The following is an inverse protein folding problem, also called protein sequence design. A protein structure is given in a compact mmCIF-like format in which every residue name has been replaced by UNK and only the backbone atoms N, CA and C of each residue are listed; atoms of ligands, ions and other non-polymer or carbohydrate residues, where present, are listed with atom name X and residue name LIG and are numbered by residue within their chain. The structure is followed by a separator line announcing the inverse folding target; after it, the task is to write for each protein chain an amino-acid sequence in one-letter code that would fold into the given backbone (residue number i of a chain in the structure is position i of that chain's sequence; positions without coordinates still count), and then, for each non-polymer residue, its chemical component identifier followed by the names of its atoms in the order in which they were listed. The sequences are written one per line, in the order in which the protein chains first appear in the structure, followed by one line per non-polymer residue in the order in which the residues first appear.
data_IF_202489490452
#
_entry.id   IF_202489490452
#
_cell.length_a   1.000
_cell.length_b   1.000
_cell.length_c   1.000
_cell.angle_alpha   90.00
_cell.angle_beta   90.00
_cell.angle_gamma   90.00
#
_symmetry.space_group_name_H-M   'P 1'
#
loop_
_entity.id
_entity.type
_entity.pdbx_description
1 polymer ?
#
# COMPACT_ATOMS: atom_id res chain seq x y z
N UNK A 1 -34.82 4.94 -42.30
CA UNK A 1 -34.91 6.01 -43.11
C UNK A 1 -35.22 7.16 -42.32
N UNK A 2 -35.94 6.85 -40.71
CA UNK A 2 -36.54 7.96 -39.96
C UNK A 2 -35.64 8.35 -39.32
N UNK A 3 -34.29 8.27 -38.50
CA UNK A 3 -33.24 8.58 -37.84
C UNK A 3 -33.00 9.76 -38.82
N UNK A 4 -32.12 9.58 -40.20
CA UNK A 4 -31.17 10.74 -40.29
C UNK A 4 -32.07 12.06 -40.75
N UNK A 5 -33.10 11.89 -41.04
CA UNK A 5 -34.19 13.10 -41.39
C UNK A 5 -34.38 13.81 -39.88
N UNK A 6 -34.63 13.35 -38.87
CA UNK A 6 -34.60 13.62 -37.61
C UNK A 6 -33.96 14.01 -36.93
N UNK A 7 -32.50 13.64 -37.12
CA UNK A 7 -30.62 14.20 -36.73
C UNK A 7 -30.59 15.60 -37.27
N UNK A 8 -31.32 15.56 -39.11
CA UNK A 8 -30.76 16.73 -40.04
C UNK A 8 -31.90 17.66 -39.15
N UNK A 9 -33.01 17.22 -38.58
CA UNK A 9 -33.75 18.39 -38.16
C UNK A 9 -33.84 18.94 -36.89
N UNK A 10 -32.78 18.40 -36.21
CA UNK A 10 -32.10 18.31 -34.49
C UNK A 10 -30.76 19.30 -34.90
N UNK A 11 -29.89 18.87 -35.71
CA UNK A 11 -28.78 19.66 -36.45
C UNK A 11 -29.16 21.25 -36.93
N UNK A 12 -30.16 21.13 -37.63
CA UNK A 12 -30.19 22.27 -38.05
C UNK A 12 -30.87 23.42 -37.64
N UNK A 13 -32.09 23.19 -36.14
CA UNK A 13 -32.49 23.86 -35.68
C UNK A 13 -31.79 25.19 -34.55
N UNK A 14 -30.55 24.60 -34.24
CA UNK A 14 -29.15 25.54 -33.69
C UNK A 14 -30.23 26.06 -32.27
N UNK A 15 -30.94 25.71 -31.97
CA UNK A 15 -31.15 25.90 -30.94
C UNK A 15 -30.86 24.66 -29.83
N UNK A 16 -30.07 25.46 -28.29
CA UNK A 16 -29.62 24.68 -27.20
C UNK A 16 -30.47 23.99 -26.69
N UNK A 17 -31.44 24.28 -26.77
CA UNK A 17 -32.84 23.47 -25.18
C UNK A 17 -33.03 22.63 -26.39
N UNK A 18 -33.47 22.58 -27.59
CA UNK A 18 -34.09 21.99 -28.54
C UNK A 18 -33.41 20.26 -28.92
N UNK A 19 -32.04 20.80 -29.30
CA UNK A 19 -30.38 20.28 -29.30
C UNK A 19 -30.50 19.09 -28.03
N UNK A 20 -30.20 19.71 -27.40
CA UNK A 20 -30.19 18.84 -25.70
C UNK A 20 -31.58 17.83 -25.80
N UNK A 21 -32.56 18.10 -25.76
CA UNK A 21 -34.00 17.82 -25.41
C UNK A 21 -34.54 16.58 -26.56
N UNK A 22 -34.06 16.79 -27.66
CA UNK A 22 -34.75 16.17 -28.60
C UNK A 22 -33.73 15.10 -28.74
N UNK A 23 -32.26 14.86 -28.62
CA UNK A 23 -31.09 14.16 -28.72
C UNK A 23 -31.60 13.33 -27.30
N UNK A 24 -31.85 13.56 -26.42
CA UNK A 24 -32.25 12.79 -24.99
C UNK A 24 -33.47 12.33 -25.81
N UNK A 25 -34.36 12.86 -26.35
CA UNK A 25 -35.75 11.92 -26.45
C UNK A 25 -35.50 11.29 -27.34
N UNK A 26 -34.55 10.92 -28.32
CA UNK A 26 -34.47 9.79 -29.23
C UNK A 26 -34.00 8.79 -28.45
N UNK A 27 -32.46 9.04 -27.45
CA UNK A 27 -31.92 8.11 -26.56
C UNK A 27 -33.22 6.97 -25.64
N UNK A 28 -34.40 7.57 -25.34
CA UNK A 28 -35.34 7.45 -23.95
C UNK A 28 -36.50 6.52 -24.85
N UNK A 29 -37.04 7.24 -26.11
CA UNK A 29 -38.01 6.48 -26.62
C UNK A 29 -37.79 5.22 -27.72
N UNK A 30 -36.59 5.21 -28.13
CA UNK A 30 -36.18 4.25 -29.12
C UNK A 30 -35.64 3.21 -28.19
N UNK A 31 -35.65 1.87 -28.68
CA UNK A 31 -34.68 0.66 -28.59
C UNK A 31 -33.45 0.73 -28.48
N UNK A 32 -32.76 -0.59 -27.83
CA UNK A 32 -31.31 -0.06 -27.93
C UNK A 32 -30.61 -0.75 -28.80
N UNK A 33 -31.63 -1.88 -29.44
CA UNK A 33 -31.24 -2.51 -30.92
C UNK A 33 -31.33 -1.11 -31.85
N UNK A 34 -32.24 -0.65 -31.83
CA UNK A 34 -32.10 0.80 -32.99
C UNK A 34 -30.63 1.33 -32.49
N UNK A 35 -30.35 2.00 -31.56
CA UNK A 35 -29.36 2.79 -30.91
C UNK A 35 -28.09 2.35 -31.77
N UNK A 36 -28.02 0.53 -31.64
CA UNK A 36 -26.79 -0.22 -31.66
C UNK A 36 -26.61 -0.15 -33.04
N UNK A 37 -27.47 -0.54 -33.82
CA UNK A 37 -27.28 -0.38 -35.30
C UNK A 37 -27.52 0.69 -36.36
N UNK A 38 -28.03 1.99 -35.17
CA UNK A 38 -27.24 3.02 -35.86
C UNK A 38 -26.79 3.83 -35.18
N UNK A 39 -25.64 3.64 -34.67
CA UNK A 39 -24.97 4.27 -33.57
C UNK A 39 -23.61 4.88 -34.07
N UNK A 40 -23.61 4.76 -35.46
CA UNK A 40 -22.54 5.44 -36.56
C UNK A 40 -23.26 7.14 -37.09
N UNK A 41 -24.34 6.73 -37.37
CA UNK A 41 -25.32 7.80 -37.59
C UNK A 41 -25.37 9.10 -36.44
N UNK A 42 -25.91 8.34 -35.44
CA UNK A 42 -26.10 9.21 -34.07
C UNK A 42 -25.20 10.00 -33.77
N UNK A 43 -24.40 9.31 -33.65
CA UNK A 43 -22.43 9.70 -33.03
C UNK A 43 -21.94 10.38 -33.65
N UNK A 44 -22.66 10.73 -35.42
CA UNK A 44 -22.20 11.61 -36.12
C UNK A 44 -22.67 12.96 -36.28
N UNK A 45 -24.00 13.13 -35.87
CA UNK A 45 -24.37 13.96 -35.52
C UNK A 45 -23.84 15.04 -34.32
N UNK A 46 -23.46 14.52 -33.26
CA UNK A 46 -23.09 14.90 -32.04
C UNK A 46 -21.98 15.96 -31.94
N UNK A 47 -21.12 15.69 -32.63
CA UNK A 47 -20.43 16.96 -33.26
C UNK A 47 -20.70 18.38 -33.75
N UNK A 48 -22.32 18.18 -34.43
CA UNK A 48 -22.68 19.31 -34.58
C UNK A 48 -23.42 20.43 -33.98
N UNK A 49 -23.60 20.01 -32.70
CA UNK A 49 -24.15 20.41 -32.30
C UNK A 49 -23.51 21.91 -31.75
N UNK A 50 -24.90 22.73 -31.09
CA UNK A 50 -24.20 24.11 -30.66
C UNK A 50 -23.04 23.89 -29.44
N UNK A 51 -22.09 24.72 -28.83
CA UNK A 51 -21.38 24.31 -28.29
C UNK A 51 -21.73 24.26 -26.72
N UNK A 52 -22.72 25.29 -26.36
CA UNK A 52 -23.72 25.01 -24.78
C UNK A 52 -24.80 24.00 -24.88
N UNK A 53 -24.69 23.37 -25.69
CA UNK A 53 -25.45 22.15 -25.38
C UNK A 53 -24.98 20.96 -24.32
N UNK A 54 -25.50 20.39 -23.66
CA UNK A 54 -25.23 19.67 -22.47
C UNK A 54 -24.96 18.23 -23.12
N UNK A 55 -24.08 18.18 -24.42
CA UNK A 55 -23.61 17.41 -25.07
C UNK A 55 -22.99 15.56 -24.18
N UNK A 56 -22.52 16.25 -22.89
CA UNK A 56 -21.94 14.91 -22.07
C UNK A 56 -22.89 14.75 -21.24
N UNK A 57 -24.27 15.30 -21.04
CA UNK A 57 -24.85 14.21 -20.68
C UNK A 57 -25.70 12.99 -20.90
N UNK A 58 -26.06 13.48 -22.21
CA UNK A 58 -26.83 12.92 -23.37
C UNK A 58 -26.03 11.45 -23.95
N UNK A 59 -24.57 11.75 -24.52
CA UNK A 59 -23.75 10.51 -24.32
C UNK A 59 -23.44 10.01 -23.53
N UNK A 60 -23.33 10.13 -22.23
CA UNK A 60 -23.20 9.70 -20.97
C UNK A 60 -24.16 8.54 -20.63
N UNK A 61 -26.06 9.18 -21.23
CA UNK A 61 -26.82 8.81 -20.69
C UNK A 61 -27.03 7.71 -21.89
N UNK A 62 -26.45 7.84 -23.52
CA UNK A 62 -26.57 6.54 -24.09
C UNK A 62 -25.42 5.60 -23.94
N UNK A 63 -24.44 5.60 -23.40
CA UNK A 63 -23.08 4.66 -23.06
C UNK A 63 -23.69 3.73 -21.74
N UNK A 64 -24.35 4.30 -20.67
CA UNK A 64 -25.26 4.22 -19.53
C UNK A 64 -25.90 3.06 -20.19
N UNK A 65 -26.99 3.55 -20.68
CA UNK A 65 -28.43 2.98 -21.54
C UNK A 65 -27.25 1.51 -22.10
N UNK A 66 -26.40 1.70 -23.21
CA UNK A 66 -25.70 0.35 -23.45
C UNK A 66 -24.87 -0.47 -22.98
N UNK A 67 -24.17 0.25 -21.88
CA UNK A 67 -23.52 -0.69 -20.54
C UNK A 67 -24.72 -1.52 -20.22
N UNK A 68 -26.11 -0.90 -19.52
CA UNK A 68 -26.76 -1.99 -19.11
C UNK A 68 -27.84 -2.88 -19.86
N UNK A 69 -27.96 -2.42 -21.04
CA UNK A 69 -28.08 -3.05 -22.16
C UNK A 69 -27.50 -4.36 -22.08
N UNK A 70 -26.01 -4.29 -22.45
CA UNK A 70 -24.97 -5.09 -22.41
C UNK A 70 -24.73 -6.04 -21.45
N UNK A 71 -25.14 -5.44 -19.97
CA UNK A 71 -25.18 -6.30 -18.72
C UNK A 71 -26.53 -7.51 -18.09
N UNK A 72 -27.90 -7.07 -19.42
CA UNK A 72 -28.96 -7.53 -19.09
C UNK A 72 -29.03 -8.62 -19.65
N UNK A 73 -28.32 -8.96 -21.11
CA UNK A 73 -28.23 -10.73 -21.81
C UNK A 73 -26.42 -10.49 -22.51
N UNK A 74 -25.95 -11.68 -22.21
CA UNK A 74 -24.87 -11.77 -22.71
C UNK A 74 -24.90 -12.46 -24.33
N UNK A 75 -25.68 -12.71 -24.65
CA UNK A 75 -26.47 -13.11 -26.39
C UNK A 75 -26.68 -11.95 -27.36
N UNK A 76 -26.27 -10.35 -26.34
CA UNK A 76 -26.10 -8.92 -27.51
C UNK A 76 -24.87 -9.11 -27.43
N UNK A 77 -23.81 -9.19 -26.74
CA UNK A 77 -22.48 -9.08 -26.88
C UNK A 77 -22.11 -9.27 -27.94
N UNK A 78 -22.42 -9.98 -28.66
CA UNK A 78 -22.14 -10.29 -30.53
C UNK A 78 -21.91 -9.22 -31.47
N UNK A 79 -23.32 -8.71 -31.43
CA UNK A 79 -23.59 -7.37 -31.90
C UNK A 79 -22.80 -6.17 -31.68
N UNK A 80 -22.50 -5.77 -30.47
CA UNK A 80 -22.00 -4.82 -29.83
C UNK A 80 -20.41 -5.22 -30.89
N UNK A 81 -19.86 -6.52 -30.67
CA UNK A 81 -18.55 -6.90 -31.32
C UNK A 81 -18.87 -6.60 -33.29
N UNK A 82 -19.31 -6.51 -33.65
CA UNK A 82 -19.67 -6.88 -34.98
C UNK A 82 -20.15 -4.82 -35.30
N UNK A 83 -20.61 -4.62 -34.75
CA UNK A 83 -20.65 -3.04 -34.71
C UNK A 83 -19.71 -2.14 -34.71
N UNK A 84 -18.70 -2.60 -33.96
CA UNK A 84 -17.53 -1.42 -33.64
C UNK A 84 -17.90 -1.00 -32.58
N UNK A 85 -18.59 -0.98 -31.37
CA UNK A 85 -19.33 -0.29 -30.55
C UNK A 85 -18.49 0.88 -30.00
N UNK A 86 -17.40 -0.10 -29.18
CA UNK A 86 -16.15 0.69 -28.58
C UNK A 86 -15.66 1.59 -29.42
N UNK A 87 -14.84 1.18 -30.62
CA UNK A 87 -14.40 2.92 -31.56
C UNK A 87 -15.02 3.18 -32.28
N UNK A 88 -16.36 2.84 -32.63
CA UNK A 88 -17.21 4.33 -32.48
C UNK A 88 -17.38 5.41 -31.41
N UNK A 89 -17.68 4.95 -30.25
CA UNK A 89 -17.92 5.76 -29.48
C UNK A 89 -16.69 6.38 -28.92
N UNK A 90 -15.37 5.50 -28.79
CA UNK A 90 -14.53 6.63 -28.72
C UNK A 90 -13.78 7.51 -29.71
N UNK A 91 -14.14 7.22 -30.71
CA UNK A 91 -13.72 8.31 -31.93
C UNK A 91 -15.18 9.60 -31.96
N UNK A 92 -15.84 9.26 -31.52
CA UNK A 92 -16.89 10.23 -31.18
C UNK A 92 -16.99 11.05 -30.53
N UNK A 93 -16.40 10.44 -28.79
CA UNK A 93 -15.87 11.52 -27.40
C UNK A 93 -14.56 12.41 -28.15
N UNK A 94 -14.33 11.32 -29.00
CA UNK A 94 -12.46 12.59 -29.33
C UNK A 94 -13.16 13.72 -29.97
N UNK A 95 -13.66 13.42 -31.06
CA UNK A 95 -14.61 14.28 -32.41
C UNK A 95 -15.59 15.50 -31.34
N UNK A 96 -16.38 14.81 -30.44
CA UNK A 96 -17.46 15.86 -29.58
C UNK A 96 -16.19 16.78 -28.43
N UNK A 97 -15.40 16.00 -28.18
CA UNK A 97 -14.55 16.82 -26.73
C UNK A 97 -13.25 17.99 -27.90
N UNK A 98 -13.01 17.75 -29.39
CA UNK A 98 -12.41 18.60 -30.36
C UNK A 98 -13.50 19.83 -30.60
N UNK A 99 -14.67 19.33 -30.97
CA UNK A 99 -15.22 20.25 -31.52
C UNK A 99 -15.83 21.19 -30.06
N UNK A 100 -16.11 20.38 -28.89
CA UNK A 100 -16.33 21.97 -27.66
C UNK A 100 -14.88 22.06 -27.59
N UNK A 101 -14.26 23.37 -27.77
CA UNK A 101 -12.91 24.13 -26.91
C UNK A 101 -13.36 24.36 -25.52
N UNK A 102 -14.60 24.91 -25.11
CA UNK A 102 -14.99 25.04 -23.86
C UNK A 102 -15.15 24.01 -22.89
N UNK A 103 -15.28 23.31 -23.45
CA UNK A 103 -15.98 21.67 -22.59
C UNK A 103 -15.01 21.82 -21.33
N UNK A 104 -15.63 21.71 -20.08
CA UNK A 104 -15.05 21.57 -19.00
C UNK A 104 -14.08 20.42 -18.17
N UNK A 105 -12.61 20.31 -17.83
CA UNK A 105 -12.46 19.12 -17.56
C UNK A 105 -13.35 17.70 -16.91
N UNK A 106 -13.74 18.31 -16.07
CA UNK A 106 -14.70 17.44 -15.27
C UNK A 106 -15.47 17.05 -16.45
N UNK A 107 -16.21 17.73 -17.35
CA UNK A 107 -16.85 17.04 -18.56
C UNK A 107 -16.06 15.91 -19.56
N UNK A 108 -14.85 16.31 -19.59
CA UNK A 108 -14.19 15.50 -20.58
C UNK A 108 -13.54 14.11 -19.74
N UNK A 109 -13.94 13.76 -18.61
CA UNK A 109 -13.63 13.07 -17.63
C UNK A 109 -14.92 12.07 -17.31
N UNK A 110 -15.64 12.74 -17.49
CA UNK A 110 -17.09 11.98 -17.61
C UNK A 110 -17.69 11.43 -18.24
N UNK A 111 -17.00 12.07 -19.72
CA UNK A 111 -17.15 11.31 -21.24
C UNK A 111 -16.49 10.26 -20.95
N UNK A 112 -15.43 10.04 -20.55
CA UNK A 112 -14.16 8.82 -20.49
C UNK A 112 -14.68 7.97 -19.35
N UNK A 113 -15.25 8.13 -18.18
CA UNK A 113 -15.50 7.39 -17.20
C UNK A 113 -16.80 6.81 -17.32
N UNK A 114 -17.90 7.22 -18.43
CA UNK A 114 -19.13 6.31 -19.38
C UNK A 114 -18.53 5.75 -20.07
N UNK A 115 -17.83 6.02 -20.69
CA UNK A 115 -16.85 4.55 -21.71
C UNK A 115 -16.49 3.28 -21.47
N UNK A 116 -15.83 3.81 -19.90
CA UNK A 116 -14.80 2.64 -19.00
C UNK A 116 -15.96 2.26 -18.79
N UNK A 117 -17.03 2.65 -17.95
CA UNK A 117 -17.95 1.98 -17.56
C UNK A 117 -18.63 1.09 -18.58
N UNK A 118 -18.91 1.25 -19.89
CA UNK A 118 -19.57 0.63 -20.66
C UNK A 118 -18.21 -0.61 -21.53
N UNK A 119 -16.83 -0.15 -21.11
CA UNK A 119 -16.35 -1.55 -21.99
C UNK A 119 -15.62 -2.20 -20.67
N UNK A 120 -15.87 -1.84 -19.66
CA UNK A 120 -15.89 -3.15 -18.21
C UNK A 120 -17.07 -3.59 -18.55
N UNK A 121 -18.52 -3.58 -18.94
CA UNK A 121 -19.60 -4.21 -18.95
C UNK A 121 -19.57 -4.94 -20.53
N UNK A 122 -19.12 -4.11 -21.67
CA UNK A 122 -19.30 -5.01 -22.64
C UNK A 122 -17.88 -6.11 -23.66
N UNK A 123 -16.96 -5.35 -22.81
CA UNK A 123 -15.30 -5.78 -23.04
C UNK A 123 -14.37 -5.96 -21.84
N UNK A 124 -14.93 -6.92 -21.04
CA UNK A 124 -14.47 -7.35 -20.13
C UNK A 124 -12.83 -7.49 -19.59
N UNK A 125 -12.35 -8.59 -20.41
CA UNK A 125 -11.35 -9.21 -21.21
C UNK A 125 -10.36 -7.92 -21.97
N UNK A 126 -10.56 -7.04 -22.16
CA UNK A 126 -10.14 -6.24 -23.26
C UNK A 126 -9.38 -4.91 -22.29
N UNK A 127 -8.06 -5.17 -21.60
CA UNK A 127 -7.89 -4.39 -21.06
C UNK A 127 -7.09 -2.99 -21.79
N UNK A 128 -6.92 -3.18 -23.23
CA UNK A 128 -6.42 -3.00 -23.99
C UNK A 128 -6.96 -1.23 -24.05
N UNK A 129 -8.66 -1.91 -24.28
CA UNK A 129 -9.35 -0.39 -24.42
C UNK A 129 -9.47 0.10 -23.06
N UNK A 130 -9.11 -0.35 -21.95
CA UNK A 130 -9.35 0.68 -20.90
C UNK A 130 -7.82 1.19 -20.76
N UNK A 131 -6.82 0.88 -20.66
CA UNK A 131 -5.50 1.54 -20.86
C UNK A 131 -5.96 2.62 -22.64
N UNK A 132 -6.58 2.65 -23.42
CA UNK A 132 -6.83 3.23 -24.50
C UNK A 132 -7.50 4.79 -23.63
N UNK A 133 -8.29 4.25 -23.30
CA UNK A 133 -9.11 5.24 -22.04
C UNK A 133 -8.77 6.33 -21.62
N UNK A 134 -7.58 5.24 -20.62
CA UNK A 134 -7.09 6.08 -19.79
C UNK A 134 -5.95 7.14 -20.27
N UNK A 135 -5.17 6.55 -21.86
CA UNK A 135 -4.35 7.50 -22.11
C UNK A 135 -4.64 8.66 -22.74
N UNK A 136 -5.91 8.28 -23.81
CA UNK A 136 -6.60 9.81 -24.11
C UNK A 136 -7.16 10.33 -23.28
N UNK A 137 -7.28 10.16 -21.93
CA UNK A 137 -7.51 10.91 -20.69
C UNK A 137 -6.33 11.49 -20.56
N UNK A 138 -5.89 11.12 -20.15
CA UNK A 138 -3.65 11.70 -19.79
C UNK A 138 -3.40 12.64 -21.20
N UNK A 139 -3.49 12.45 -22.48
CA UNK A 139 -3.04 13.54 -23.27
C UNK A 139 -3.69 14.91 -23.19
N UNK A 140 -4.99 14.56 -22.92
CA UNK A 140 -6.50 15.80 -22.66
C UNK A 140 -6.15 16.78 -21.29
N UNK A 141 -5.53 15.76 -19.88
CA UNK A 141 -4.75 16.82 -19.19
C UNK A 141 -3.76 16.98 -19.21
N UNK A 142 -2.47 16.65 -20.14
CA UNK A 142 -1.15 16.72 -20.31
C UNK A 142 -0.64 18.38 -20.89
N UNK A 143 -0.08 19.23 -19.86
CA UNK A 143 0.25 20.30 -20.45
C UNK A 143 -0.98 21.36 -19.28
N UNK A 144 -1.78 20.85 -18.48
CA UNK A 144 -2.96 21.89 -17.74
C UNK A 144 -2.22 21.88 -16.28
N UNK A 145 -1.03 21.05 -15.57
CA UNK A 145 -0.68 21.30 -14.77
C UNK A 145 -1.18 20.31 -13.30
N UNK A 146 -1.30 20.45 -12.22
CA UNK A 146 -1.94 19.70 -11.30
C UNK A 146 -3.48 19.77 -11.20
N UNK A 147 -4.75 19.40 -10.97
CA UNK A 147 -5.96 19.54 -11.47
C UNK A 147 -6.05 19.78 -10.25
N UNK A 148 -7.01 21.14 -10.15
CA UNK A 148 -7.60 21.45 -8.65
C UNK A 148 -8.90 21.75 -8.45
N UNK A 149 -9.81 20.87 -9.98
CA UNK A 149 -10.95 21.31 -9.85
C UNK A 149 -11.54 19.99 -8.76
N UNK A 150 -12.42 20.33 -8.00
CA UNK A 150 -13.08 19.19 -7.04
C UNK A 150 -13.90 18.04 -7.22
N UNK A 151 -14.39 18.90 -8.78
CA UNK A 151 -15.31 17.30 -9.60
C UNK A 151 -14.38 17.24 -10.29
N UNK A 152 -13.36 17.33 -10.94
CA UNK A 152 -13.15 16.46 -12.02
C UNK A 152 -12.22 15.37 -10.90
N UNK A 153 -11.56 15.60 -9.99
CA UNK A 153 -10.56 14.93 -9.29
C UNK A 153 -11.62 13.54 -8.49
N UNK A 154 -12.40 13.87 -8.10
CA UNK A 154 -13.61 12.79 -7.92
C UNK A 154 -14.05 11.75 -9.31
N UNK A 155 -14.35 12.09 -10.38
CA UNK A 155 -14.49 11.51 -11.11
C UNK A 155 -13.01 10.77 -11.83
N UNK A 156 -11.77 11.74 -11.57
CA UNK A 156 -10.94 10.71 -11.98
C UNK A 156 -10.71 9.22 -10.63
N UNK A 157 -11.15 9.73 -9.48
CA UNK A 157 -10.84 8.80 -8.78
C UNK A 157 -11.73 7.92 -8.49
N UNK A 158 -13.19 7.81 -9.56
CA UNK A 158 -14.18 7.12 -9.90
C UNK A 158 -13.96 6.12 -11.22
N UNK A 159 -12.67 7.04 -12.04
CA UNK A 159 -12.48 6.40 -13.27
C UNK A 159 -11.11 5.17 -13.24
N UNK A 160 -10.29 5.53 -12.04
CA UNK A 160 -9.66 4.44 -11.95
C UNK A 160 -9.92 3.71 -10.74
N UNK A 161 -10.54 3.83 -9.90
CA UNK A 161 -11.39 2.75 -8.90
C UNK A 161 -11.81 2.09 -9.84
N UNK A 162 -12.39 2.19 -10.85
CA UNK A 162 -13.58 1.09 -11.47
C UNK A 162 -12.91 -0.33 -12.15
N UNK A 163 -11.72 0.19 -12.64
CA UNK A 163 -10.87 -1.42 -13.24
C UNK A 163 -10.80 -2.54 -12.15
N UNK A 164 -10.36 -1.19 -10.62
CA UNK A 164 -9.96 -2.31 -9.58
C UNK A 164 -10.98 -2.80 -8.89
N UNK A 165 -12.42 -2.35 -8.95
CA UNK A 165 -13.62 -3.15 -8.69
C UNK A 165 -14.32 -3.76 -9.47
N UNK A 166 -13.97 -3.78 -10.73
CA UNK A 166 -14.14 -4.77 -11.43
C UNK A 166 -13.63 -6.00 -11.98
N UNK A 167 -12.01 -5.88 -11.96
CA UNK A 167 -11.31 -7.13 -11.57
C UNK A 167 -10.70 -7.61 -10.61
N UNK A 168 -10.84 -7.23 -9.36
CA UNK A 168 -10.95 -7.38 -7.79
C UNK A 168 -9.01 -8.16 -7.90
N UNK A 169 -8.77 -7.25 -8.46
CA UNK A 169 -6.86 -8.33 -8.93
C UNK A 169 -6.07 -6.61 -9.18
N UNK A 170 -5.24 -5.91 -8.59
CA UNK A 170 -4.15 -4.90 -8.47
C UNK A 170 -3.09 -5.56 -9.92
N UNK A 171 -2.99 -6.61 -10.44
CA UNK A 171 -2.37 -6.84 -11.67
C UNK A 171 -3.08 -6.15 -12.76
N UNK A 172 -4.01 -5.83 -12.66
CA UNK A 172 -4.90 -5.32 -13.97
C UNK A 172 -4.60 -3.80 -14.19
N UNK A 173 -4.37 -2.97 -12.73
CA UNK A 173 -3.76 -1.96 -12.70
C UNK A 173 -2.52 -1.79 -12.86
N UNK A 174 -1.23 -2.70 -12.36
CA UNK A 174 0.22 -2.30 -12.80
C UNK A 174 0.55 -3.03 -14.13
N UNK A 175 -0.36 -3.37 -14.88
CA UNK A 175 -0.30 -3.88 -16.27
C UNK A 175 -0.86 -2.50 -17.20
N UNK A 176 -1.60 -1.90 -16.75
CA UNK A 176 -1.96 -0.76 -17.66
C UNK A 176 -0.81 0.59 -17.70
N UNK A 177 -0.30 1.06 -18.74
CA UNK A 177 0.56 1.58 -18.77
C UNK A 177 0.64 2.87 -18.59
N UNK A 178 -0.86 3.48 -18.84
CA UNK A 178 -1.10 4.60 -18.76
C UNK A 178 -2.01 5.01 -17.01
N UNK A 179 -1.80 4.37 -16.19
CA UNK A 179 -2.49 4.27 -14.90
C UNK A 179 -1.69 5.09 -13.92
N UNK A 180 -0.24 4.77 -13.81
CA UNK A 180 0.68 5.47 -13.14
C UNK A 180 0.96 7.11 -13.77
N UNK A 181 0.58 7.17 -15.20
CA UNK A 181 0.89 8.49 -15.65
C UNK A 181 -0.63 9.38 -15.34
N UNK A 182 -1.54 8.64 -15.16
CA UNK A 182 -2.71 9.61 -14.97
C UNK A 182 -2.60 9.96 -13.84
N UNK A 183 -1.80 9.03 -12.70
CA UNK A 183 -1.61 9.43 -11.30
C UNK A 183 -0.81 10.91 -11.07
N UNK A 184 0.25 10.92 -11.84
CA UNK A 184 1.02 11.88 -11.55
C UNK A 184 0.36 13.27 -12.05
N UNK A 185 -0.30 13.25 -13.04
CA UNK A 185 -1.26 14.45 -13.08
C UNK A 185 -2.36 14.70 -11.88
N UNK A 186 -2.82 14.31 -10.74
CA UNK A 186 -3.11 14.29 -9.64
C UNK A 186 -2.50 15.38 -8.92
N UNK A 187 -3.33 16.54 -8.02
CA UNK A 187 -2.72 16.83 -7.06
C UNK A 187 -2.71 15.81 -5.69
N UNK A 188 -1.85 16.56 -4.91
CA UNK A 188 -1.16 15.19 -3.85
C UNK A 188 -1.91 14.82 -2.77
N UNK A 189 -3.10 15.84 -2.75
CA UNK A 189 -4.47 15.09 -1.76
C UNK A 189 -5.50 13.91 -2.51
N UNK A 190 -5.84 14.22 -4.03
CA UNK A 190 -5.91 13.15 -4.37
C UNK A 190 -5.40 11.95 -5.10
N UNK A 191 -4.11 12.07 -4.66
CA UNK A 191 -3.19 11.15 -5.23
C UNK A 191 -3.12 10.34 -4.21
N UNK A 192 -3.10 10.70 -2.70
CA UNK A 192 -3.60 10.66 -1.44
C UNK A 192 -4.49 9.72 -1.04
N UNK A 193 -5.79 10.18 -1.66
CA UNK A 193 -7.09 9.50 -1.43
C UNK A 193 -6.77 7.99 -2.46
N UNK A 194 -6.66 8.23 -3.84
CA UNK A 194 -6.33 7.30 -5.10
C UNK A 194 -5.55 6.12 -4.53
N UNK A 195 -4.38 6.66 -3.37
CA UNK A 195 -3.45 5.43 -2.88
C UNK A 195 -4.12 4.87 -1.63
N UNK A 196 -5.17 5.09 -0.76
CA UNK A 196 -5.84 4.65 0.03
C UNK A 196 -6.92 3.33 -0.68
N UNK A 197 -7.43 3.81 -1.69
CA UNK A 197 -8.47 3.10 -2.51
C UNK A 197 -7.80 1.89 -2.99
N UNK A 198 -6.48 1.93 -3.65
CA UNK A 198 -5.22 1.34 -3.71
C UNK A 198 -5.35 0.02 -2.86
N UNK A 199 -4.73 0.66 -1.93
CA UNK A 199 -4.32 -0.18 -0.66
C UNK A 199 -5.88 -1.01 0.20
N UNK A 200 -7.06 -0.08 0.25
CA UNK A 200 -8.33 -0.91 1.15
C UNK A 200 -8.43 -1.87 -0.25
N UNK A 201 -8.44 -1.88 -2.14
CA UNK A 201 -8.91 -2.71 -2.64
C UNK A 201 -8.05 -4.10 -2.43
N UNK A 202 -6.74 -3.98 -2.52
CA UNK A 202 -6.34 -5.25 -1.79
C UNK A 202 -6.24 -6.01 -0.22
N UNK A 203 -6.66 -5.29 0.39
CA UNK A 203 -6.81 -5.96 1.53
C UNK A 203 -7.84 -6.30 1.29
N UNK A 204 -8.92 -5.59 1.01
CA UNK A 204 -10.48 -6.30 0.52
C UNK A 204 -10.56 -7.61 0.29
N UNK A 205 -9.39 -7.45 -0.94
CA UNK A 205 -9.61 -8.78 -1.93
C UNK A 205 -8.51 -9.84 -1.61
N UNK A 206 -7.64 -9.61 -0.67
CA UNK A 206 -6.89 -10.23 -0.19
C UNK A 206 -5.85 -10.79 -1.35
N UNK A 207 -5.65 -9.55 -2.00
CA UNK A 207 -4.78 -10.01 -3.45
C UNK A 207 -3.39 -10.21 -3.20
N UNK A 208 -2.43 -11.47 -3.50
CA UNK A 208 -1.17 -11.60 -3.04
C UNK A 208 -0.24 -11.00 -3.91
N UNK A 209 0.54 -10.34 -3.53
CA UNK A 209 1.53 -9.25 -4.25
C UNK A 209 2.79 -10.57 -4.31
N UNK A 210 3.38 -11.11 -4.82
CA UNK A 210 4.91 -11.99 -4.58
C UNK A 210 6.00 -11.69 -5.67
N UNK A 211 6.26 -10.65 -5.88
CA UNK A 211 7.33 -10.16 -6.75
C UNK A 211 7.89 -9.05 -6.08
N UNK A 212 8.88 -8.69 -6.12
CA UNK A 212 10.11 -7.16 -5.98
C UNK A 212 9.14 -6.07 -7.03
N UNK A 213 9.35 -6.55 -8.05
CA UNK A 213 9.03 -5.74 -9.40
C UNK A 213 7.13 -5.64 -9.39
N UNK A 214 6.49 -6.43 -8.73
CA UNK A 214 4.89 -5.60 -8.37
C UNK A 214 5.04 -4.81 -6.61
N UNK A 215 5.99 -5.42 -6.24
CA UNK A 215 6.26 -4.14 -4.87
C UNK A 215 6.80 -2.85 -5.48
N UNK A 216 7.52 -2.87 -6.39
CA UNK A 216 8.24 -1.77 -6.57
C UNK A 216 7.16 -0.59 -7.35
N UNK A 217 6.73 -1.08 -8.33
CA UNK A 217 5.58 -0.83 -8.85
C UNK A 217 4.40 0.18 -8.03
N UNK A 218 3.72 -0.88 -7.08
CA UNK A 218 2.70 -0.71 -6.28
C UNK A 218 3.24 0.61 -5.23
N UNK A 219 4.36 0.52 -4.56
CA UNK A 219 5.28 1.27 -3.44
C UNK A 219 5.58 2.93 -4.04
N UNK A 220 5.67 2.71 -5.69
CA UNK A 220 5.75 4.17 -6.51
C UNK A 220 4.20 4.63 -6.21
N UNK A 221 3.07 3.66 -6.68
CA UNK A 221 1.68 4.08 -6.79
C UNK A 221 1.56 4.95 -5.53
N UNK A 222 1.60 4.20 -4.53
CA UNK A 222 0.78 4.57 -3.58
C UNK A 222 2.33 5.55 -2.41
N UNK A 223 3.15 6.03 -3.27
CA UNK A 223 4.04 7.31 -2.67
C UNK A 223 3.67 8.29 -1.15
N UNK A 224 2.33 8.75 -1.84
CA UNK A 224 1.65 9.98 -0.94
C UNK A 224 1.09 9.35 0.20
N UNK A 225 1.21 8.01 0.38
CA UNK A 225 0.86 7.54 1.68
C UNK A 225 2.37 7.33 2.88
N UNK A 226 3.28 6.99 1.77
CA UNK A 226 4.61 6.91 2.52
C UNK A 226 5.53 8.09 2.51
N UNK A 227 5.43 8.87 1.71
CA UNK A 227 6.35 9.90 1.92
C UNK A 227 5.24 11.33 1.68
N UNK A 228 6.37 11.94 2.84
CA UNK A 228 5.37 13.67 2.24
C UNK A 228 5.64 14.23 1.65
N UNK A 229 4.64 14.32 0.78
CA UNK A 229 4.47 15.20 -0.37
C UNK A 229 4.26 16.80 -0.32
N UNK A 230 5.84 17.84 0.04
CA UNK A 230 5.50 19.26 0.62
C UNK A 230 5.56 19.59 1.83
N UNK A 231 6.54 19.92 2.00
CA UNK A 231 6.77 20.63 3.90
C UNK A 231 5.74 21.74 3.79
N UNK A 232 4.88 22.09 3.14
CA UNK A 232 4.22 23.39 2.97
C UNK A 232 2.71 23.61 2.88
N UNK A 233 2.01 22.26 3.52
CA UNK A 233 0.67 22.02 4.10
C UNK A 233 0.83 21.45 5.18
N UNK A 234 1.19 22.22 6.47
CA UNK A 234 0.61 21.80 7.91
C UNK A 234 -0.92 21.80 7.83
N UNK A 235 -1.48 20.78 6.59
CA UNK A 235 -3.07 20.26 7.22
C UNK A 235 -2.97 19.26 8.67
N UNK A 236 -3.75 20.49 9.78
CA UNK A 236 -4.05 19.44 10.78
C UNK A 236 -5.08 18.14 9.97
N UNK A 237 -3.76 17.14 9.58
CA UNK A 237 -4.51 15.67 9.33
C UNK A 237 -5.21 15.52 10.80
N UNK A 238 -6.31 15.01 11.02
CA UNK A 238 -6.70 14.04 12.15
C UNK A 238 -5.66 13.64 12.35
N UNK A 239 -5.03 13.66 13.37
CA UNK A 239 -4.20 12.29 13.93
C UNK A 239 -4.95 10.79 13.40
N UNK A 240 -6.42 10.56 14.09
CA UNK A 240 -7.09 9.50 13.70
C UNK A 240 -7.05 8.89 12.44
N UNK A 241 -7.29 10.06 11.39
CA UNK A 241 -7.49 9.49 9.72
C UNK A 241 -5.74 9.12 9.66
N UNK A 242 -4.92 9.98 10.15
CA UNK A 242 -3.00 9.65 9.72
C UNK A 242 -3.37 8.12 10.24
N UNK A 243 -3.21 7.71 11.15
CA UNK A 243 -3.29 6.49 12.12
C UNK A 243 -4.01 5.47 10.94
N UNK A 244 -4.90 5.75 10.79
CA UNK A 244 -5.94 4.73 9.88
C UNK A 244 -5.47 4.63 8.91
N UNK A 245 -4.77 5.56 7.72
CA UNK A 245 -4.04 5.38 6.72
C UNK A 245 -2.65 4.70 6.74
N UNK A 246 -1.71 4.53 7.94
CA UNK A 246 -0.82 4.20 8.24
C UNK A 246 -0.62 2.54 8.70
N UNK A 247 -1.96 3.21 9.32
CA UNK A 247 -2.01 0.97 9.85
C UNK A 247 -2.68 0.46 8.55
N UNK A 248 -3.47 0.65 7.85
CA UNK A 248 -3.67 0.32 6.26
C UNK A 248 -2.54 -0.45 5.75
N UNK A 249 -1.70 0.93 5.69
CA UNK A 249 0.15 0.36 4.81
C UNK A 249 0.80 -0.71 5.71
N UNK A 250 0.83 -0.61 7.30
CA UNK A 250 1.36 -1.60 7.87
C UNK A 250 0.56 -3.19 7.56
N UNK A 251 -0.82 -2.86 7.39
CA UNK A 251 -1.35 -4.57 7.18
C UNK A 251 -1.17 -4.93 5.48
N UNK A 252 -1.04 -3.88 4.69
CA UNK A 252 -0.32 -4.20 3.31
C UNK A 252 1.15 -4.81 3.22
N UNK A 253 1.89 -4.46 4.30
CA UNK A 253 3.24 -4.93 4.18
C UNK A 253 3.81 -6.13 5.05
N UNK A 254 2.68 -6.89 5.87
CA UNK A 254 2.34 -7.66 6.52
C UNK A 254 1.28 -8.72 5.27
N UNK A 255 1.13 -8.55 4.29
CA UNK A 255 0.68 -9.22 3.40
C UNK A 255 1.27 -9.62 2.02
N UNK A 256 2.57 -8.87 2.17
CA UNK A 256 3.37 -9.31 0.77
C UNK A 256 4.08 -10.55 0.85
N UNK A 257 3.99 -11.79 0.47
CA UNK A 257 4.71 -13.08 0.66
C UNK A 257 5.01 -13.51 -0.16
N UNK A 258 6.20 -14.07 -0.38
CA UNK A 258 6.72 -15.28 -1.79
C UNK A 258 6.98 -16.33 -1.26
N UNK A 259 7.47 -17.61 -1.22
CA UNK A 259 8.01 -18.76 -0.65
C UNK A 259 9.04 -18.90 -1.34
N UNK A 260 9.79 -18.34 -2.04
CA UNK A 260 11.24 -18.38 -2.66
C UNK A 260 12.05 -17.35 -1.58
N UNK A 261 13.38 -17.51 -0.97
CA UNK A 261 14.22 -17.00 -0.15
C UNK A 261 14.65 -15.69 -0.79
N UNK A 262 15.04 -15.99 -1.73
CA UNK A 262 16.03 -14.63 -2.85
C UNK A 262 14.96 -13.87 -3.10
N UNK A 263 13.80 -14.33 -3.68
CA UNK A 263 12.51 -13.32 -3.91
C UNK A 263 11.98 -12.94 -2.91
N UNK A 264 11.68 -13.22 -1.73
CA UNK A 264 11.10 -12.47 -0.39
C UNK A 264 12.15 -10.92 0.06
N UNK A 265 13.73 -11.75 -0.15
CA UNK A 265 14.82 -11.15 0.24
C UNK A 265 14.52 -9.47 -0.76
N UNK A 266 14.34 -10.04 -1.96
CA UNK A 266 14.48 -8.65 -2.64
C UNK A 266 12.90 -7.71 -2.41
N UNK A 267 12.20 -8.14 -1.92
CA UNK A 267 10.69 -7.41 -1.35
C UNK A 267 10.82 -6.79 -0.44
N UNK A 268 11.57 -7.33 0.75
CA UNK A 268 11.69 -6.34 1.88
C UNK A 268 12.81 -5.57 1.72
N UNK A 269 13.83 -5.73 0.24
CA UNK A 269 14.61 -5.15 0.40
C UNK A 269 13.73 -3.43 -0.23
N UNK A 270 13.23 -3.76 -1.02
CA UNK A 270 12.21 -2.90 -2.35
C UNK A 270 10.97 -1.84 -0.84
N UNK A 271 10.90 -2.94 -0.03
CA UNK A 271 9.68 -2.04 0.44
C UNK A 271 10.67 -1.33 1.87
N UNK A 272 12.09 -1.72 2.28
CA UNK A 272 12.94 -1.25 2.94
C UNK A 272 12.86 0.39 2.21
N UNK A 273 13.66 0.26 0.48
CA UNK A 273 13.76 1.28 0.12
C UNK A 273 12.96 2.53 0.06
N UNK A 274 11.19 2.22 -0.08
CA UNK A 274 10.16 3.28 -0.09
C UNK A 274 10.10 3.90 1.26
N UNK A 275 9.99 2.39 2.46
CA UNK A 275 9.50 3.33 3.34
C UNK A 275 10.59 3.95 4.27
N UNK A 276 11.94 3.75 4.20
CA UNK A 276 12.67 4.61 5.00
C UNK A 276 12.53 5.99 4.50
N UNK A 277 12.23 6.60 3.23
CA UNK A 277 12.49 8.09 2.82
C UNK A 277 11.29 8.56 3.76
N UNK A 278 10.30 8.25 4.01
CA UNK A 278 8.50 8.51 4.53
C UNK A 278 8.69 9.12 5.76
N UNK A 279 9.63 9.47 6.27
CA UNK A 279 10.07 10.81 7.48
C UNK A 279 10.30 10.03 9.41
N UNK A 280 9.65 10.61 9.65
CA UNK A 280 9.79 9.94 11.53
C UNK A 280 8.52 10.29 11.91
N UNK A 281 7.55 10.68 11.04
CA UNK A 281 6.15 10.09 11.87
C UNK A 281 5.69 8.95 11.21
N UNK A 282 5.89 8.57 10.02
CA UNK A 282 5.64 7.19 9.89
C UNK A 282 6.34 5.94 9.75
N UNK A 283 7.61 6.36 10.10
CA UNK A 283 8.94 5.02 10.13
C UNK A 283 8.02 4.14 11.49
N UNK A 284 7.34 4.72 12.61
CA UNK A 284 6.94 3.95 13.96
C UNK A 284 5.72 3.02 13.48
N UNK A 285 5.16 3.45 12.66
CA UNK A 285 4.04 2.72 11.94
C UNK A 285 4.77 1.41 10.70
N UNK A 286 5.36 1.76 10.07
CA UNK A 286 5.95 0.91 9.17
C UNK A 286 7.02 0.19 8.79
N UNK A 287 8.06 0.52 9.91
CA UNK A 287 9.03 -0.74 10.52
C UNK A 287 9.27 -1.65 11.02
N UNK A 288 7.99 -1.40 12.42
CA UNK A 288 7.52 -3.15 12.98
C UNK A 288 6.82 -3.71 12.13
N UNK A 289 5.75 -3.47 11.40
CA UNK A 289 4.84 -4.97 10.49
C UNK A 289 6.15 -4.77 9.22
N UNK A 290 7.36 -4.75 8.80
CA UNK A 290 8.55 -5.00 7.88
C UNK A 290 9.13 -5.77 8.73
N UNK A 291 9.58 -5.62 10.14
CA UNK A 291 10.32 -6.39 10.84
C UNK A 291 10.01 -7.82 11.08
N UNK A 292 8.14 -7.52 11.60
CA UNK A 292 7.50 -8.97 12.72
C UNK A 292 7.34 -9.68 10.67
N UNK A 293 6.78 -9.27 9.62
CA UNK A 293 7.10 -10.09 8.32
C UNK A 293 7.90 -10.77 7.85
N UNK A 294 9.43 -10.29 8.08
CA UNK A 294 10.52 -10.59 7.96
C UNK A 294 11.01 -11.65 8.81
N UNK A 295 10.69 -12.06 10.46
CA UNK A 295 10.79 -12.56 11.27
C UNK A 295 10.24 -13.67 10.82
N UNK A 296 8.63 -13.24 10.42
CA UNK A 296 7.88 -14.56 10.34
C UNK A 296 8.49 -15.78 9.60
N UNK A 297 9.02 -14.92 8.37
CA UNK A 297 9.75 -15.43 6.95
C UNK A 297 10.58 -16.52 7.94
N UNK A 298 11.77 -16.07 8.43
CA UNK A 298 13.33 -16.39 9.13
C UNK A 298 12.76 -17.79 10.13
N UNK A 299 11.45 -17.34 10.38
CA UNK A 299 10.87 -18.90 11.79
C UNK A 299 10.67 -19.95 10.72
N UNK A 300 10.11 -19.38 9.63
CA UNK A 300 9.58 -20.60 8.17
C UNK A 300 11.10 -21.16 7.86
N UNK A 301 12.32 -20.82 7.43
CA UNK A 301 13.19 -20.85 6.83
C UNK A 301 14.14 -22.18 7.84
N UNK A 302 13.62 -22.13 8.85
CA UNK A 302 14.49 -22.94 9.88
C UNK A 302 13.26 -24.44 10.36
N UNK A 303 12.11 -24.84 9.92
CA UNK A 303 11.09 -25.73 10.23
C UNK A 303 11.43 -26.44 8.73
N UNK A 304 12.10 -26.27 7.83
CA UNK A 304 12.03 -26.78 6.33
C UNK A 304 13.43 -27.48 6.21
N UNK A 305 14.74 -27.23 6.85
CA UNK A 305 15.66 -27.25 6.67
C UNK A 305 16.43 -28.17 7.21
N UNK A 306 16.10 -29.63 7.58
CA UNK A 306 16.48 -30.85 7.96
C UNK A 306 17.39 -31.26 7.11
N UNK A 307 17.71 -31.65 5.69
CA UNK A 307 18.49 -31.69 4.67
C UNK A 307 19.67 -30.83 4.13
N UNK A 308 19.78 -29.40 4.49
CA UNK A 308 21.26 -29.27 3.94
C UNK A 308 22.17 -28.66 5.04
N UNK A 309 23.43 -28.48 4.56
CA UNK A 309 24.74 -28.48 5.21
C UNK A 309 24.28 -27.09 6.09
N UNK A 310 25.04 -27.20 6.88
CA UNK A 310 25.13 -25.62 8.13
C UNK A 310 25.73 -24.86 7.70
N UNK A 311 26.48 -24.85 6.75
CA UNK A 311 27.00 -23.37 6.32
C UNK A 311 26.05 -22.54 5.38
N UNK A 312 25.66 -23.55 4.68
CA UNK A 312 24.51 -22.97 3.60
C UNK A 312 23.21 -22.33 3.85
N UNK A 313 23.11 -23.34 5.37
CA UNK A 313 21.23 -23.05 5.78
C UNK A 313 21.41 -22.08 6.54
N UNK A 314 22.91 -21.59 7.30
CA UNK A 314 22.63 -20.33 8.26
C UNK A 314 23.07 -18.76 7.75
N UNK A 315 23.63 -18.76 5.68
CA UNK A 315 23.96 -17.90 4.89
C UNK A 315 22.46 -17.06 4.63
N UNK A 316 21.66 -17.31 4.39
CA UNK A 316 20.12 -17.02 4.14
C UNK A 316 19.61 -15.59 5.39
N UNK A 317 19.11 -16.67 6.57
CA UNK A 317 18.97 -15.92 7.80
C UNK A 317 19.65 -14.86 8.01
N UNK A 318 20.89 -14.79 8.30
CA UNK A 318 21.85 -13.74 8.38
C UNK A 318 22.10 -12.79 7.51
N UNK A 319 21.52 -12.98 6.06
CA UNK A 319 21.36 -11.55 5.35
C UNK A 319 19.94 -10.66 6.02
N UNK A 320 18.99 -11.90 5.84
CA UNK A 320 17.54 -10.79 6.77
C UNK A 320 18.14 -10.25 7.96
N UNK A 321 18.79 -10.98 9.02
CA UNK A 321 19.02 -10.24 9.77
C UNK A 321 19.62 -8.72 9.82
N UNK A 322 20.92 -8.83 8.82
CA UNK A 322 21.25 -7.49 8.31
C UNK A 322 20.79 -6.27 7.88
N UNK A 323 19.65 -7.11 7.03
CA UNK A 323 19.09 -5.90 6.54
C UNK A 323 17.99 -5.55 7.70
N UNK A 324 17.52 -6.42 8.89
CA UNK A 324 16.92 -5.69 9.50
C UNK A 324 17.66 -4.67 10.70
N UNK A 325 18.42 -5.25 10.83
CA UNK A 325 19.78 -4.15 11.68
C UNK A 325 19.60 -2.96 11.08
N UNK A 326 20.00 -2.35 9.70
CA UNK A 326 19.72 -1.01 8.80
C UNK A 326 18.13 -0.65 9.05
N UNK A 327 17.14 -1.37 9.20
CA UNK A 327 15.88 -1.12 9.44
C UNK A 327 15.79 -0.68 10.68
N UNK A 328 16.12 -1.14 11.76
CA UNK A 328 16.04 -0.52 12.98
C UNK A 328 16.99 0.22 13.50
N UNK A 329 17.79 0.77 12.54
CA UNK A 329 18.82 1.72 13.10
C UNK A 329 18.61 3.32 12.27
N UNK A 330 16.94 3.00 11.43
CA UNK A 330 17.17 4.25 10.95
C UNK A 330 15.75 4.58 11.66
N UNK A 331 15.27 4.08 13.03
CA UNK A 331 14.38 4.40 13.69
C UNK A 331 15.50 5.58 14.97
N UNK A 332 16.73 5.45 14.45
CA UNK A 332 17.48 6.06 15.27
C UNK A 332 17.21 7.65 15.46
N UNK A 333 16.79 7.81 14.48
CA UNK A 333 16.09 9.58 13.59
C UNK A 333 15.12 9.78 14.45
N UNK A 334 14.36 9.14 15.10
CA UNK A 334 12.58 8.93 15.63
C UNK A 334 12.70 8.93 17.16
N UNK A 335 12.15 9.80 17.90
CA UNK A 335 12.75 9.60 19.56
C UNK A 335 11.50 8.54 19.95
N UNK A 336 11.18 7.41 19.59
CA UNK A 336 10.90 6.45 19.79
C UNK A 336 11.53 5.02 20.07
N UNK A 337 12.45 5.50 21.57
CA UNK A 337 13.80 4.63 21.43
C UNK A 337 13.17 2.88 22.33
N UNK A 338 12.14 2.72 23.00
CA UNK A 338 11.41 2.08 23.56
C UNK A 338 11.14 1.34 22.31
N UNK A 339 10.64 1.77 21.34
CA UNK A 339 10.29 0.73 20.25
C UNK A 339 11.42 0.26 19.57
N UNK A 340 12.53 0.98 18.92
CA UNK A 340 13.81 0.08 18.42
C UNK A 340 14.07 -0.82 19.49
N UNK A 341 14.64 -0.35 20.77
CA UNK A 341 14.68 -1.82 21.66
C UNK A 341 13.98 -2.89 21.64
N UNK A 342 12.38 -2.16 21.73
CA UNK A 342 11.76 -3.49 21.59
C UNK A 342 11.97 -4.56 20.45
N UNK A 343 12.06 -3.91 18.92
CA UNK A 343 12.10 -4.51 17.92
C UNK A 343 13.89 -5.35 17.64
N UNK A 344 14.75 -4.43 18.42
CA UNK A 344 16.39 -5.43 19.09
C UNK A 344 16.08 -6.67 19.85
N UNK A 345 15.66 -6.88 20.78
CA UNK A 345 14.68 -7.94 21.59
C UNK A 345 14.29 -8.80 20.79
N UNK A 346 13.22 -8.63 19.79
CA UNK A 346 12.28 -9.59 18.93
C UNK A 346 13.39 -10.10 18.01
N UNK A 347 14.28 -9.23 17.28
CA UNK A 347 15.60 -10.19 16.60
C UNK A 347 16.28 -11.38 16.94
N UNK A 348 16.57 -10.22 18.34
CA UNK A 348 17.39 -10.96 19.13
C UNK A 348 17.25 -12.62 19.40
N UNK A 349 15.96 -12.89 20.07
CA UNK A 349 15.07 -13.98 20.17
C UNK A 349 14.78 -14.45 18.84
N UNK A 350 14.53 -14.06 17.91
CA UNK A 350 14.92 -14.64 16.51
C UNK A 350 15.99 -15.18 15.78
N UNK A 351 16.74 -14.62 16.23
CA UNK A 351 18.25 -14.95 15.74
C UNK A 351 18.91 -16.37 16.87
N UNK A 352 18.72 -16.17 18.19
CA UNK A 352 18.75 -17.51 19.02
C UNK A 352 17.86 -18.64 18.34
N UNK A 353 16.17 -18.15 17.83
CA UNK A 353 15.82 -19.64 17.23
C UNK A 353 16.53 -20.03 15.92
N UNK A 354 17.25 -19.00 15.25
CA UNK A 354 18.17 -19.51 14.58
C UNK A 354 19.64 -19.93 14.35
N UNK A 355 20.13 -20.38 15.67
CA UNK A 355 21.25 -21.03 16.21
C UNK A 355 22.66 -19.85 15.22
N UNK A 356 22.13 -18.74 15.66
CA UNK A 356 23.07 -17.50 15.44
C UNK A 356 23.60 -16.58 15.82
N UNK A 357 24.51 -17.02 17.39
CA UNK A 357 24.89 -16.33 18.33
C UNK A 357 25.69 -14.94 17.92
N UNK A 358 26.54 -14.42 16.74
CA UNK A 358 27.28 -13.43 16.77
C UNK A 358 26.29 -12.03 16.45
N UNK A 359 25.25 -12.69 15.72
CA UNK A 359 24.05 -11.92 15.15
C UNK A 359 23.08 -11.31 16.35
N UNK A 360 22.63 -12.37 17.22
CA UNK A 360 21.74 -12.19 18.60
C UNK A 360 22.30 -11.47 19.37
N UNK A 361 23.92 -11.47 19.73
CA UNK A 361 24.76 -10.86 20.70
C UNK A 361 25.12 -8.95 20.16
N UNK A 362 25.24 -8.80 18.71
CA UNK A 362 25.04 -7.70 18.59
C UNK A 362 23.73 -7.22 18.51
N UNK A 363 22.67 -7.85 18.18
CA UNK A 363 21.22 -6.99 18.48
C UNK A 363 21.48 -6.48 20.38
N UNK A 364 21.84 -7.49 21.23
CA UNK A 364 21.98 -6.95 22.31
C UNK A 364 22.44 -6.13 23.07
N UNK A 365 23.43 -6.01 22.30
CA UNK A 365 24.58 -4.87 22.36
C UNK A 365 23.98 -3.75 22.00
N UNK A 366 22.56 -3.15 20.76
CA UNK A 366 22.48 -2.33 20.33
C UNK A 366 21.54 -2.09 21.38
N UNK A 367 20.66 -2.84 21.80
CA UNK A 367 19.67 -2.30 22.81
C UNK A 367 20.03 -2.22 24.20
N UNK A 368 21.50 -2.22 24.87
CA UNK A 368 22.26 -1.89 25.49
C UNK A 368 22.45 -0.40 25.43
N UNK A 369 23.03 0.06 24.16
CA UNK A 369 23.52 1.26 23.77
C UNK A 369 22.12 2.29 23.96
N UNK A 370 21.08 1.72 23.60
CA UNK A 370 19.53 2.45 23.44
C UNK A 370 19.20 2.22 25.00
N UNK A 371 19.79 1.51 25.90
CA UNK A 371 19.08 1.49 26.83
C UNK A 371 19.80 3.00 27.58
N UNK A 372 21.28 2.61 27.34
CA UNK A 372 21.95 3.73 28.16
C UNK A 372 22.00 5.17 27.72
N UNK A 373 21.92 5.85 26.40
CA UNK A 373 21.89 6.54 25.96
C UNK A 373 20.28 7.47 24.96
N UNK A 374 19.89 6.69 25.21
CA UNK A 374 17.91 7.47 24.74
C UNK A 374 17.27 7.32 25.71
N UNK A 375 17.36 6.07 26.75
CA UNK A 375 15.91 6.03 27.64
C UNK A 375 16.36 6.70 28.86
N UNK A 376 15.88 7.97 28.99
CA UNK A 376 16.09 8.54 29.99
C UNK A 376 14.79 8.80 31.26
N UNK A 377 13.85 8.18 31.04
CA UNK A 377 12.92 7.79 31.59
C UNK A 377 12.86 7.08 32.49
N UNK A 378 12.19 7.35 33.99
CA UNK A 378 12.65 6.30 35.23
C UNK A 378 11.51 5.15 34.78
N UNK A 379 10.58 5.46 34.41
CA UNK A 379 9.29 4.44 33.97
C UNK A 379 9.74 3.09 32.65
N UNK A 380 10.27 4.09 31.60
CA UNK A 380 10.61 3.04 30.61
C UNK A 380 11.92 2.37 30.62
N UNK A 381 12.69 3.12 31.53
CA UNK A 381 14.02 2.30 32.30
C UNK A 381 13.49 0.80 32.67
N UNK A 382 13.08 1.06 33.81
CA UNK A 382 12.19 -0.29 34.27
C UNK A 382 11.88 -0.82 33.47
N UNK A 383 10.72 -0.30 32.62
CA UNK A 383 9.73 -1.51 31.50
C UNK A 383 11.33 -2.36 30.83
N UNK A 384 12.10 -1.35 29.99
CA UNK A 384 13.35 -1.70 29.17
C UNK A 384 14.15 -2.77 29.90
N UNK A 385 14.65 -2.60 31.32
CA UNK A 385 15.13 -3.44 31.39
C UNK A 385 14.51 -5.05 32.01
N UNK A 386 13.53 -4.49 32.71
CA UNK A 386 12.58 -6.16 32.84
C UNK A 386 12.63 -6.72 31.13
N UNK A 387 12.61 -6.01 30.27
CA UNK A 387 12.23 -6.70 28.75
C UNK A 387 13.42 -7.44 28.61
N UNK A 388 14.69 -6.47 28.74
CA UNK A 388 16.28 -7.52 28.70
C UNK A 388 16.43 -8.43 29.21
N UNK A 389 15.95 -8.50 30.14
CA UNK A 389 16.10 -9.50 31.03
C UNK A 389 14.99 -10.56 30.86
N UNK A 390 13.93 -10.28 30.54
CA UNK A 390 12.93 -11.27 29.93
C UNK A 390 13.10 -12.27 28.99
N UNK A 391 13.57 -11.01 27.30
CA UNK A 391 14.24 -12.07 26.72
C UNK A 391 15.55 -13.16 27.10
N UNK A 392 16.79 -12.07 28.06
CA UNK A 392 17.94 -12.95 27.89
C UNK A 392 16.99 -14.19 28.86
N UNK A 393 17.10 -14.38 29.54
CA UNK A 393 16.27 -15.76 30.33
C UNK A 393 16.11 -16.53 29.25
N UNK A 394 15.32 -15.95 28.20
CA UNK A 394 15.01 -17.36 27.28
C UNK A 394 16.22 -17.81 26.49
N UNK A 395 16.96 -17.00 26.33
CA UNK A 395 18.11 -17.24 25.13
C UNK A 395 18.88 -18.16 25.54
N UNK A 396 19.09 -19.72 25.05
CA UNK A 396 20.12 -20.63 24.98
C UNK A 396 21.14 -20.71 24.31
N UNK A 397 21.42 -19.77 23.30
CA UNK A 397 22.69 -19.82 22.24
C UNK A 397 24.23 -19.15 22.90
N UNK A 398 23.64 -18.60 23.75
CA UNK A 398 25.31 -17.70 24.80
C UNK A 398 25.88 -18.81 24.87
N UNK A 399 27.20 -18.78 24.69
CA UNK A 399 28.42 -18.97 25.18
C UNK A 399 28.38 -19.02 26.60
N UNK A 400 29.17 -18.94 27.48
CA UNK A 400 29.16 -19.30 28.68
C UNK A 400 30.21 -17.53 29.30
N UNK A 401 31.17 -17.04 28.34
CA UNK A 401 31.83 -15.98 28.54
C UNK A 401 31.04 -14.44 27.77
N UNK A 402 29.41 -14.56 26.70
CA UNK A 402 29.13 -13.95 26.13
C UNK A 402 28.08 -13.97 27.12
N UNK A 403 27.09 -14.62 27.68
CA UNK A 403 25.98 -14.93 28.75
C UNK A 403 26.51 -13.93 30.33
N UNK A 404 27.88 -14.19 30.65
CA UNK A 404 28.05 -13.73 31.71
C UNK A 404 28.11 -12.28 31.40
N UNK A 405 28.89 -11.94 30.46
CA UNK A 405 28.75 -9.79 30.20
C UNK A 405 27.53 -9.84 29.67
N UNK A 406 26.84 -10.20 29.03
CA UNK A 406 25.12 -9.51 29.15
C UNK A 406 24.70 -9.66 30.77
N UNK A 407 24.77 -10.75 31.51
CA UNK A 407 24.00 -11.01 32.60
C UNK A 407 24.76 -9.42 33.80
N UNK A 408 26.10 -9.81 33.71
CA UNK A 408 26.44 -8.69 34.11
C UNK A 408 26.13 -7.32 34.20
N UNK A 409 25.85 -7.02 32.55
CA UNK A 409 25.62 -5.72 32.30
C UNK A 409 24.12 -5.53 32.72
N UNK A 410 23.16 -6.56 32.53
CA UNK A 410 22.17 -6.35 33.62
C UNK A 410 21.39 -5.87 34.68
N UNK A 411 22.51 -6.87 35.58
CA UNK A 411 22.65 -6.97 37.01
C UNK A 411 23.26 -5.12 37.10
N UNK A 412 24.05 -4.86 36.76
CA UNK A 412 24.56 -3.41 36.91
C UNK A 412 23.70 -2.35 36.22
N UNK A 413 23.04 -2.28 35.30
CA UNK A 413 21.98 -1.43 34.98
C UNK A 413 20.60 -1.47 36.11
N UNK A 414 20.37 -3.14 36.50
CA UNK A 414 19.57 -3.15 37.39
C UNK A 414 19.38 -2.42 38.66
N UNK A 415 20.73 -2.60 39.33
CA UNK A 415 21.33 -2.05 40.51
C UNK A 415 21.51 -0.30 39.98
N UNK A 416 21.72 0.13 39.23
CA UNK A 416 21.34 1.56 38.91
C UNK A 416 19.92 2.46 38.65
N UNK A 417 18.98 1.64 38.79
CA UNK A 417 17.67 2.14 39.02
C UNK A 417 17.52 2.95 40.18
N UNK A 418 16.47 4.41 39.74
CA UNK A 418 16.56 5.23 41.11
C UNK A 418 15.84 5.19 41.66
N UNK A 419 14.66 3.65 41.75
CA UNK A 419 13.80 3.59 42.95
C UNK A 419 13.99 2.49 43.59
N UNK A 420 14.56 2.38 44.76
CA UNK A 420 14.65 1.09 45.70
C UNK A 420 13.82 -0.46 45.33
N UNK A 421 12.28 0.21 45.11
CA UNK A 421 11.35 -1.29 45.38
C UNK A 421 11.64 -1.33 43.32
N UNK A 422 12.06 -0.96 42.62
CA UNK A 422 12.01 -1.41 41.08
C UNK A 422 13.44 -1.75 41.44
N UNK A 423 14.71 -1.09 41.78
CA UNK A 423 15.79 -2.10 42.11
C UNK A 423 15.51 -3.03 42.78
N UNK A 424 14.92 -3.24 43.61
CA UNK A 424 14.55 -4.85 44.19
C UNK A 424 14.75 -5.83 43.52
N UNK A 425 13.37 -5.69 43.04
CA UNK A 425 12.57 -6.49 42.12
C UNK A 425 13.53 -6.53 40.94
N UNK A 426 13.97 -6.05 40.25
CA UNK A 426 14.89 -6.12 39.04
C UNK A 426 16.19 -6.76 39.57
N UNK A 427 16.90 -6.46 40.48
CA UNK A 427 17.82 -7.19 40.62
C UNK A 427 17.79 -8.33 40.82
N UNK A 428 16.24 -8.78 41.45
CA UNK A 428 15.73 -10.15 42.13
C UNK A 428 15.36 -10.99 40.75
N UNK A 429 14.91 -10.36 39.76
CA UNK A 429 15.06 -11.12 38.71
C UNK A 429 16.12 -11.48 37.89
N UNK A 430 17.38 -10.53 38.14
CA UNK A 430 18.58 -10.84 37.86
C UNK A 430 19.10 -12.10 38.00
N UNK A 431 18.44 -12.75 39.06
CA UNK A 431 19.21 -13.74 40.31
C UNK A 431 18.84 -14.91 39.52
N UNK A 432 17.38 -14.78 38.23
CA UNK A 432 17.09 -16.08 37.80
C UNK A 432 18.03 -16.42 36.37
N UNK A 433 18.75 -15.38 36.26
CA UNK A 433 19.49 -15.55 34.80
C UNK A 433 20.99 -16.12 35.08
N UNK A 434 21.36 -16.23 36.21
CA UNK A 434 22.32 -17.23 37.02
C UNK A 434 21.69 -18.28 37.08
N UNK A 435 20.38 -18.51 37.09
CA UNK A 435 19.86 -20.30 37.29
C UNK A 435 19.11 -20.88 35.72
N UNK A 436 19.24 -21.45 35.04
CA UNK A 436 19.39 -21.66 33.62
C UNK A 436 19.66 -23.44 33.95
N UNK A 437 17.95 -24.25 33.71
CA UNK A 437 18.30 -25.59 34.15
C UNK A 437 18.75 -26.19 32.88
N UNK A 438 19.16 -25.82 31.57
CA UNK A 438 19.55 -26.65 30.47
C UNK A 438 20.58 -27.45 30.55
N UNK A 439 20.76 -28.23 30.25
CA UNK A 439 21.26 -29.79 30.19
C UNK A 439 23.30 -29.78 30.37
N UNK A 440 23.53 -28.80 30.16
CA UNK A 440 25.34 -28.12 30.31
C UNK A 440 25.60 -27.40 30.73
N UNK A 441 25.76 -26.86 31.97
CA UNK A 441 26.33 -26.14 32.74
C UNK A 441 25.66 -24.39 32.25
N UNK A 442 24.72 -24.20 33.37
CA UNK A 442 25.52 -23.09 34.27
C UNK A 442 24.62 -23.19 35.84
N UNK A 443 24.93 -23.90 36.71
CA UNK A 443 24.07 -23.93 38.25
C UNK A 443 25.18 -22.89 39.13
N UNK A 444 25.72 -21.97 39.18
CA UNK A 444 26.26 -21.27 39.43
C UNK A 444 25.67 -20.87 40.66
N UNK A 445 25.90 -21.66 42.21
CA UNK A 445 25.14 -21.78 43.08
C UNK A 445 25.69 -20.84 44.04
N UNK A 446 26.63 -20.59 43.84
CA UNK A 446 27.49 -19.05 44.62
C UNK A 446 26.81 -17.89 44.31
N UNK A 447 27.06 -17.79 42.34
CA UNK A 447 26.35 -16.43 41.97
C UNK A 447 24.88 -16.23 42.60
N UNK A 448 23.83 -17.30 42.65
CA UNK A 448 22.86 -17.16 42.92
C UNK A 448 22.72 -16.74 44.25
N UNK A 449 23.13 -16.88 45.35
CA UNK A 449 23.61 -16.66 47.01
C UNK A 449 24.03 -15.70 46.73
N UNK A 450 25.12 -14.83 46.26
CA UNK A 450 25.65 -14.34 46.14
C UNK A 450 25.74 -12.72 44.93
N UNK A 451 24.26 -12.97 44.54
CA UNK A 451 23.24 -11.42 44.17
C UNK A 451 23.26 -11.18 45.15
N UNK A 452 23.61 -9.89 45.42
CA UNK A 452 23.75 -8.74 46.44
C UNK A 452 21.88 -9.37 46.90
N UNK A 453 20.87 -9.81 46.23
CA UNK A 453 19.51 -9.96 46.97
C UNK A 453 19.42 -9.99 48.07
N UNK A 454 20.05 -11.42 48.28
CA UNK A 454 19.86 -11.85 49.36
C UNK A 454 20.21 -10.92 51.17
N UNK A 455 21.25 -10.39 50.83
CA UNK A 455 21.83 -10.05 52.05
C UNK A 455 21.60 -8.63 52.32
N UNK A 456 21.36 -7.48 51.50
CA UNK A 456 20.97 -5.98 51.58
C UNK A 456 18.62 -6.20 51.86
N UNK A 457 18.58 -6.74 53.07
CA UNK A 457 17.82 -6.78 53.80
C UNK A 457 17.66 -5.36 54.62
#
# INVERSE_FOLDING_TARGET
MVLPRVLEQVVNCKDEIAQGYLMDCIIQVFPDEYHLQTLETLLGACPQFQSSVDIKTVLARLMERLSNYAALSAEVLPEFFQVEAFAKLNSAIGKVIEAQEDMPIAGVVTLYSSLLTFSLHVHPDRLDYVDQILGACVQKLSGKGKLKDNKATKQIVALLSAPLEKYKDIDTALKLSNYPRLMENLDDSTSKEMANVLVQNILKNKTCISTAEKVEALFELMKALIRDLDEGVDDELDEDDFQEEQNSVAQLIQMLHNDDPEEMLKIICAVKKHILTGGPKRLPFTVPPLIFNSLKFVRRLHSHDENVPEEESSAMPKKFFQILNQIIEALSIVPVPELALKLYLECAEAANDSDIEPVAYEFFTQAYILYEEEISDSKAQVTAIQLIIGTLQRMHIFGVENRDTLTHKATGYSAKLLKKPDQCRAVYACSHLFWVDDQDNIKDGERFIAVPCVFRG
#
